data_IF_157356325649
#
_entry.id   IF_157356325649
#
_cell.length_a   1.000
_cell.length_b   1.000
_cell.length_c   1.000
_cell.angle_alpha   90.00
_cell.angle_beta   90.00
_cell.angle_gamma   90.00
#
_symmetry.space_group_name_H-M   'P 1'
#
loop_
_entity.id
_entity.type
_entity.pdbx_description
1 polymer ?
#
# COMPACT_ATOMS: atom_id res chain seq x y z
N UNK A 1 9.29 8.77 -10.45
CA UNK A 1 9.64 8.21 -9.28
C UNK A 1 10.04 7.07 -9.50
N UNK A 2 9.47 6.08 -9.77
CA UNK A 2 10.07 4.00 -9.60
C UNK A 2 10.91 4.06 -10.68
N UNK A 3 11.15 4.55 -11.73
CA UNK A 3 12.13 4.38 -12.99
C UNK A 3 13.68 5.14 -12.43
N UNK A 4 13.61 6.45 -12.00
CA UNK A 4 14.65 7.13 -11.46
C UNK A 4 15.16 6.16 -9.84
N UNK A 5 14.53 5.81 -9.01
CA UNK A 5 14.58 4.68 -8.29
C UNK A 5 15.26 3.52 -8.55
N UNK A 6 15.01 2.99 -9.49
CA UNK A 6 15.31 1.64 -10.26
C UNK A 6 16.90 1.88 -10.98
N UNK A 7 16.79 3.64 -11.52
CA UNK A 7 18.50 3.67 -12.01
C UNK A 7 19.12 4.10 -10.91
N UNK A 8 18.74 4.59 -10.49
CA UNK A 8 19.57 5.26 -9.18
C UNK A 8 20.39 3.70 -8.17
N UNK A 9 19.55 2.63 -7.76
CA UNK A 9 19.86 1.77 -7.08
C UNK A 9 20.28 0.72 -8.52
N UNK A 10 20.24 0.60 -9.36
CA UNK A 10 20.64 0.04 -10.35
C UNK A 10 20.08 -1.94 -10.42
N UNK A 11 18.81 -1.58 -10.12
CA UNK A 11 18.00 -2.93 -9.82
C UNK A 11 16.94 -2.90 -10.87
N UNK A 12 16.48 -4.67 -11.16
CA UNK A 12 15.18 -4.00 -11.59
C UNK A 12 13.61 -5.28 -11.45
N UNK A 13 14.24 -4.60 -9.57
CA UNK A 13 12.85 -4.99 -8.49
C UNK A 13 11.96 -4.12 -8.62
N UNK A 14 11.15 -3.60 -9.38
CA UNK A 14 10.43 -2.36 -8.91
C UNK A 14 9.36 -2.62 -8.12
N UNK A 15 9.20 -3.74 -7.60
CA UNK A 15 7.74 -4.07 -6.61
C UNK A 15 8.44 -3.62 -4.82
N UNK A 16 10.17 -3.93 -5.34
CA UNK A 16 10.92 -2.94 -4.11
C UNK A 16 10.63 -1.64 -4.01
N UNK A 17 11.09 -0.63 -4.93
CA UNK A 17 11.07 0.37 -5.35
C UNK A 17 9.68 0.79 -4.86
N UNK A 18 8.57 0.38 -5.20
CA UNK A 18 7.13 0.76 -5.03
C UNK A 18 7.17 1.50 -3.52
N UNK A 19 7.16 0.31 -2.80
CA UNK A 19 6.93 0.38 -1.67
C UNK A 19 7.97 2.41 -0.82
N UNK A 20 8.91 2.45 -1.61
CA UNK A 20 9.68 3.62 -1.11
C UNK A 20 9.11 4.90 -1.72
N UNK A 21 8.42 4.67 -3.11
CA UNK A 21 7.92 5.41 -3.95
C UNK A 21 6.61 5.96 -3.50
N UNK A 22 6.32 5.16 -2.70
CA UNK A 22 4.87 5.32 -2.07
C UNK A 22 5.08 6.16 -0.73
N UNK A 23 5.73 5.45 0.06
CA UNK A 23 6.32 6.03 1.06
C UNK A 23 6.50 7.43 0.92
N UNK A 24 7.66 7.75 0.22
CA UNK A 24 7.76 9.10 -0.47
C UNK A 24 7.00 10.07 -0.90
N UNK A 25 6.05 9.74 -1.31
CA UNK A 25 4.89 10.70 -2.22
C UNK A 25 3.70 10.66 -0.78
N UNK A 26 3.61 9.86 0.28
CA UNK A 26 2.47 10.04 1.07
C UNK A 26 2.94 10.43 2.15
N UNK A 27 4.56 10.75 2.55
CA UNK A 27 4.83 11.65 3.62
C UNK A 27 5.17 13.18 2.65
N UNK A 28 5.85 13.16 1.41
CA UNK A 28 5.86 14.25 1.01
C UNK A 28 4.53 15.51 1.20
N UNK A 29 5.29 16.93 1.59
CA UNK A 29 4.19 18.20 1.31
C UNK A 29 3.24 18.24 0.26
N UNK A 30 2.02 18.13 0.41
CA UNK A 30 1.24 18.83 -1.10
C UNK A 30 1.16 19.77 -1.12
N UNK A 31 1.38 21.14 -2.09
CA UNK A 31 0.93 22.14 -1.89
C UNK A 31 -0.50 22.86 -1.78
N UNK A 32 -1.03 22.10 -2.67
CA UNK A 32 -2.68 22.36 -2.50
C UNK A 32 -3.39 22.39 -1.22
N UNK A 33 -3.06 21.01 -0.78
CA UNK A 33 -3.80 20.75 0.68
C UNK A 33 -2.84 20.80 1.97
N UNK A 34 -1.86 21.93 1.59
CA UNK A 34 -1.31 22.42 3.14
C UNK A 34 -0.47 21.32 3.56
N UNK A 35 -0.86 19.92 3.52
CA UNK A 35 0.02 18.70 3.99
C UNK A 35 0.02 17.56 3.69
N UNK A 36 0.91 16.64 4.47
CA UNK A 36 0.95 15.12 3.08
C UNK A 36 -0.15 14.37 3.28
N UNK A 37 -0.37 13.66 2.31
CA UNK A 37 -1.49 12.68 2.14
C UNK A 37 -1.75 11.88 3.12
N UNK A 38 -0.60 11.53 3.60
CA UNK A 38 -0.79 10.51 5.14
C UNK A 38 -1.84 11.20 5.59
N UNK A 39 -1.01 12.76 6.51
CA UNK A 39 -1.83 13.41 7.20
C UNK A 39 -2.96 13.90 7.29
N UNK A 40 -3.16 14.03 5.56
CA UNK A 40 -4.57 14.06 4.97
C UNK A 40 -6.21 12.78 5.12
N UNK A 41 -5.15 11.67 5.65
CA UNK A 41 -5.94 10.34 5.42
C UNK A 41 -6.10 10.12 6.86
N UNK A 42 -4.93 10.23 7.40
CA UNK A 42 -4.75 9.57 9.22
C UNK A 42 -4.48 10.80 9.99
N UNK A 43 -4.95 12.12 10.16
CA UNK A 43 -4.60 12.78 10.53
C UNK A 43 -3.84 13.05 11.70
N UNK A 44 -2.79 12.36 11.40
CA UNK A 44 -1.16 12.26 12.03
C UNK A 44 -0.24 12.89 11.00
N UNK A 45 1.08 13.09 11.40
CA UNK A 45 2.16 12.80 10.49
C UNK A 45 2.63 11.29 11.03
N UNK A 46 3.32 10.50 9.45
CA UNK A 46 3.55 9.64 9.65
C UNK A 46 4.73 8.92 10.89
N UNK A 47 4.77 8.06 11.89
CA UNK A 47 5.36 7.52 12.63
C UNK A 47 6.99 7.42 11.82
N UNK A 48 7.75 8.20 12.05
CA UNK A 48 9.19 7.56 11.47
C UNK A 48 9.88 8.30 13.16
N UNK A 49 10.61 6.92 13.05
CA UNK A 49 12.12 6.40 14.05
C UNK A 49 12.99 7.85 14.17
N UNK A 50 13.58 7.91 15.35
CA UNK A 50 14.35 8.82 15.95
C UNK A 50 15.80 8.75 15.10
N UNK A 51 15.93 7.51 14.56
CA UNK A 51 16.80 7.44 13.38
C UNK A 51 17.07 7.81 11.86
N UNK A 52 16.07 8.66 11.61
CA UNK A 52 15.23 9.47 10.75
C UNK A 52 15.23 10.49 10.75
N UNK A 53 15.65 11.15 11.93
CA UNK A 53 15.45 12.87 12.33
C UNK A 53 16.60 13.50 11.86
N UNK A 54 16.97 14.86 11.86
CA UNK A 54 17.84 15.52 11.51
C UNK A 54 19.04 15.35 12.87
N UNK A 55 19.23 15.20 13.64
CA UNK A 55 20.11 14.94 14.82
C UNK A 55 20.89 14.19 14.63
N UNK A 56 22.34 15.17 14.84
CA UNK A 56 23.42 14.68 14.41
C UNK A 56 23.56 12.88 14.99
N UNK A 57 24.77 12.19 14.76
CA UNK A 57 24.15 10.79 14.88
C UNK A 57 25.10 10.58 16.60
N UNK A 58 26.26 10.96 16.94
CA UNK A 58 26.33 11.45 18.37
C UNK A 58 25.44 11.61 19.41
N UNK A 59 24.56 12.79 19.14
CA UNK A 59 23.14 13.20 19.57
C UNK A 59 22.32 12.40 20.20
N UNK A 60 22.11 11.32 18.56
CA UNK A 60 21.05 10.10 18.96
C UNK A 60 21.75 9.41 19.66
N UNK A 61 23.02 8.51 19.87
CA UNK A 61 23.51 7.54 20.76
C UNK A 61 23.39 7.86 22.09
N UNK A 62 23.34 9.09 22.65
CA UNK A 62 23.26 9.69 23.97
C UNK A 62 22.12 9.81 24.55
N UNK A 63 21.26 10.24 23.56
CA UNK A 63 19.86 10.32 23.77
C UNK A 63 19.29 9.28 24.25
N UNK A 64 18.62 8.94 25.59
CA UNK A 64 18.20 7.89 26.53
C UNK A 64 17.05 7.83 27.25
N UNK A 65 16.38 8.89 27.37
CA UNK A 65 15.13 9.56 27.24
C UNK A 65 14.67 11.26 26.72
N UNK A 66 13.45 11.30 27.45
CA UNK A 66 12.36 12.36 26.21
C UNK A 66 12.95 13.56 27.14
N UNK A 67 13.74 13.64 28.43
CA UNK A 67 14.08 14.58 28.82
C UNK A 67 15.12 15.61 28.55
N UNK A 68 16.21 14.33 27.86
CA UNK A 68 17.36 14.46 27.26
C UNK A 68 17.02 15.36 26.24
N UNK A 69 16.14 15.22 25.27
CA UNK A 69 15.76 15.82 24.28
C UNK A 69 15.29 17.13 24.47
N UNK A 70 14.57 17.62 25.30
CA UNK A 70 14.01 18.41 25.70
C UNK A 70 15.15 19.57 26.13
N UNK A 71 16.37 19.57 26.73
CA UNK A 71 17.23 20.09 27.30
C UNK A 71 17.82 20.95 26.16
N UNK A 72 18.42 19.43 24.83
CA UNK A 72 19.10 20.00 23.81
C UNK A 72 18.13 21.20 23.15
N UNK A 73 16.78 21.11 22.83
CA UNK A 73 15.75 22.33 22.20
C UNK A 73 16.21 23.65 23.18
N UNK A 74 16.60 23.64 24.37
CA UNK A 74 16.04 25.03 25.50
C UNK A 74 17.55 25.51 25.07
N UNK A 75 18.82 24.95 24.93
CA UNK A 75 20.36 24.99 24.72
C UNK A 75 20.34 26.21 23.65
N UNK A 76 19.60 25.99 22.64
CA UNK A 76 19.25 26.44 21.11
C UNK A 76 19.09 27.91 20.95
N UNK A 77 18.58 28.56 22.02
CA UNK A 77 17.21 29.88 22.10
C UNK A 77 18.01 31.05 23.02
N UNK A 78 19.55 30.93 23.32
CA UNK A 78 19.84 31.67 24.50
C UNK A 78 21.00 32.80 24.13
N UNK A 79 21.17 33.04 23.15
CA UNK A 79 22.25 34.16 22.53
C UNK A 79 21.57 35.56 22.08
N UNK A 80 21.90 36.98 22.68
CA UNK A 80 21.12 38.09 22.29
C UNK A 80 22.29 38.54 21.67
N UNK A 81 22.20 39.11 20.33
CA UNK A 81 23.84 39.72 19.84
C UNK A 81 23.06 40.89 19.25
N UNK A 82 24.07 41.84 19.16
CA UNK A 82 24.55 43.61 18.45
C UNK A 82 24.85 43.37 17.10
N UNK A 83 24.65 44.02 16.55
CA UNK A 83 24.82 43.97 14.54
C UNK A 83 26.11 44.33 14.41
N UNK A 84 27.03 43.97 13.72
CA UNK A 84 27.93 44.97 12.38
C UNK A 84 27.29 44.05 11.04
N UNK A 85 27.85 45.00 10.10
CA UNK A 85 27.44 44.32 8.55
C UNK A 85 28.94 43.64 8.28
N UNK A 86 29.30 42.48 7.60
CA UNK A 86 30.25 42.16 6.72
C UNK A 86 30.03 41.37 5.41
N UNK A 87 30.90 41.27 4.40
CA UNK A 87 30.60 40.59 3.23
C UNK A 87 30.65 38.89 3.72
N UNK A 88 29.90 38.29 2.96
CA UNK A 88 29.70 36.71 2.69
C UNK A 88 31.31 36.54 1.66
N UNK A 89 31.60 34.87 2.08
CA UNK A 89 32.56 35.11 1.06
C UNK A 89 32.06 34.00 0.32
N UNK A 90 31.20 33.67 0.30
CA UNK A 90 30.65 32.25 -0.46
C UNK A 90 29.67 33.06 -2.11
N UNK A 91 29.15 34.53 -1.77
CA UNK A 91 28.21 34.90 -2.63
C UNK A 91 28.87 36.36 -2.69
N UNK A 92 29.44 37.29 -1.99
CA UNK A 92 29.80 38.45 -2.07
C UNK A 92 29.22 39.54 -1.58
N UNK A 93 27.70 39.14 -0.97
CA UNK A 93 26.70 39.74 -0.87
C UNK A 93 26.43 40.77 0.85
N UNK A 94 26.59 41.64 1.02
CA UNK A 94 26.59 42.86 2.29
C UNK A 94 25.47 41.53 2.82
N UNK A 95 26.51 41.40 4.52
CA UNK A 95 25.24 40.76 5.31
C UNK A 95 25.65 40.67 6.67
N UNK A 96 24.34 41.16 7.28
CA UNK A 96 24.60 41.02 9.01
C UNK A 96 25.00 39.98 9.78
N UNK A 97 26.37 39.89 10.19
CA UNK A 97 26.74 38.96 11.19
C UNK A 97 26.80 39.13 12.09
N UNK A 98 26.85 38.45 12.82
CA UNK A 98 27.08 37.81 14.56
C UNK A 98 28.89 37.38 14.57
N UNK A 99 29.81 37.57 15.34
CA UNK A 99 30.99 37.43 15.36
C UNK A 99 31.35 37.09 16.99
N UNK A 100 31.90 35.71 17.55
CA UNK A 100 32.68 35.44 18.05
C UNK A 100 33.47 33.75 17.59
N UNK A 101 34.12 34.25 15.95
CA UNK A 101 35.85 33.49 15.95
C UNK A 101 35.92 33.16 14.37
N UNK A 102 37.30 33.12 14.56
CA UNK A 102 37.32 33.56 12.91
C UNK A 102 36.90 32.03 12.18
N UNK A 103 35.88 32.26 11.61
CA UNK A 103 35.41 30.78 10.60
C UNK A 103 34.93 31.76 9.55
N UNK A 104 34.89 31.25 8.30
CA UNK A 104 34.40 31.46 7.07
C UNK A 104 32.67 32.56 6.84
N UNK A 105 33.09 33.47 6.94
CA UNK A 105 31.65 34.27 6.66
C UNK A 105 30.88 34.26 5.77
N UNK A 106 29.95 33.60 6.25
CA UNK A 106 28.96 32.72 5.59
C UNK A 106 27.27 33.52 5.82
N UNK A 107 26.67 33.92 4.26
CA UNK A 107 25.18 35.08 4.85
C UNK A 107 24.14 33.95 5.37
N UNK A 108 23.10 34.51 6.17
CA UNK A 108 22.14 33.78 6.50
C UNK A 108 21.69 32.86 5.16
N UNK A 109 21.46 33.28 4.12
CA UNK A 109 20.90 31.97 2.51
C UNK A 109 21.96 31.35 2.33
N UNK A 110 23.12 31.43 2.45
CA UNK A 110 24.31 30.52 1.91
C UNK A 110 24.34 29.27 2.76
N UNK A 111 24.15 29.92 4.04
CA UNK A 111 24.43 28.95 5.20
C UNK A 111 23.05 28.37 5.61
N UNK A 112 21.61 28.93 5.01
CA UNK A 112 20.55 27.48 5.35
C UNK A 112 20.67 27.04 4.01
N UNK A 113 21.26 27.73 2.83
CA UNK A 113 21.03 26.14 1.51
C UNK A 113 22.20 25.31 1.98
N UNK A 114 23.22 25.89 2.63
CA UNK A 114 24.45 24.76 3.01
C UNK A 114 23.22 23.48 4.02
N UNK A 115 22.80 24.01 5.37
CA UNK A 115 21.68 23.09 6.06
C UNK A 115 21.20 22.99 5.20
N UNK A 116 20.42 23.01 4.62
CA UNK A 116 19.30 22.75 3.34
C UNK A 116 19.65 21.30 2.49
N UNK A 117 20.99 21.81 2.34
CA UNK A 117 21.32 20.39 1.21
C UNK A 117 22.04 19.49 1.97
N UNK A 118 22.26 19.60 3.34
CA UNK A 118 22.86 18.55 4.45
C UNK A 118 21.47 17.53 4.77
N UNK A 119 20.76 18.36 5.23
CA UNK A 119 19.50 17.87 5.83
C UNK A 119 18.73 17.02 4.70
N UNK A 120 18.61 17.29 2.99
CA UNK A 120 18.21 16.72 2.05
C UNK A 120 19.22 15.60 1.93
N UNK A 121 20.22 15.45 2.16
CA UNK A 121 21.33 14.47 1.95
C UNK A 121 21.06 13.22 2.98
N UNK A 122 20.97 13.89 4.06
CA UNK A 122 20.53 13.00 5.52
C UNK A 122 19.35 12.49 5.58
N UNK A 123 18.10 13.46 4.91
CA UNK A 123 16.81 12.80 4.57
C UNK A 123 16.47 11.89 3.39
N UNK A 124 17.80 11.65 2.53
CA UNK A 124 17.82 10.74 1.14
C UNK A 124 18.15 9.15 1.77
N UNK A 125 19.57 9.30 3.16
CA UNK A 125 19.96 8.44 3.65
C UNK A 125 18.78 7.69 4.68
N UNK A 126 18.18 8.55 4.97
CA UNK A 126 16.66 8.25 6.17
C UNK A 126 16.01 7.36 5.62
N UNK A 127 15.42 7.42 3.94
CA UNK A 127 14.91 6.57 3.13
C UNK A 127 15.30 5.57 2.86
N UNK A 128 16.74 5.80 2.49
CA UNK A 128 17.38 4.10 2.42
C UNK A 128 17.73 3.13 3.03
N UNK A 129 17.38 3.62 4.42
CA UNK A 129 17.76 2.59 5.74
C UNK A 129 16.25 2.22 5.84
N UNK A 130 15.08 3.29 5.71
CA UNK A 130 13.74 2.64 5.85
C UNK A 130 13.28 1.67 5.01
N UNK A 131 13.37 1.44 3.78
CA UNK A 131 13.79 0.73 2.42
C UNK A 131 14.38 -0.57 3.08
N UNK A 132 15.59 -0.61 3.04
CA UNK A 132 16.23 -1.78 3.51
C UNK A 132 15.82 -2.62 4.76
N UNK A 133 15.14 -2.12 5.57
CA UNK A 133 14.28 -2.77 6.57
C UNK A 133 12.76 -2.89 5.94
N UNK A 134 11.91 -2.45 5.27
CA UNK A 134 10.84 -2.75 4.57
C UNK A 134 11.22 -3.92 3.58
N UNK A 135 12.78 -4.40 3.14
CA UNK A 135 12.89 -5.25 2.39
C UNK A 135 13.33 -6.45 3.08
N UNK A 136 13.79 -6.64 4.35
CA UNK A 136 14.18 -7.62 5.18
C UNK A 136 12.64 -8.04 5.61
N UNK A 137 12.00 -7.05 6.44
CA UNK A 137 10.51 -7.32 6.42
C UNK A 137 9.63 -8.11 5.53
N UNK A 138 9.96 -7.64 3.98
CA UNK A 138 9.21 -8.94 2.84
C UNK A 138 9.42 -9.73 2.51
N UNK A 139 11.16 -10.63 2.92
CA UNK A 139 11.58 -11.14 2.98
C UNK A 139 10.69 -12.33 3.99
N UNK A 140 10.21 -11.54 5.12
CA UNK A 140 9.31 -12.96 5.89
C UNK A 140 8.12 -13.06 5.67
N UNK A 141 8.16 -14.38 5.33
CA UNK A 141 6.18 -14.69 4.97
C UNK A 141 6.01 -14.88 3.78
N UNK A 142 6.57 -15.07 2.63
CA UNK A 142 5.31 -15.45 1.47
C UNK A 142 5.92 -17.07 1.46
N UNK A 143 4.65 -17.56 1.76
CA UNK A 143 4.39 -19.04 1.77
C UNK A 143 4.70 -19.91 0.30
N UNK A 144 5.76 -20.49 0.25
CA UNK A 144 6.20 -21.24 -1.14
C UNK A 144 5.20 -22.75 -1.63
N UNK A 145 4.25 -22.36 -2.87
CA UNK A 145 3.39 -23.55 -2.80
C UNK A 145 3.86 -24.57 -4.06
N UNK A 146 3.62 -25.80 -3.90
CA UNK A 146 4.10 -26.96 -5.01
C UNK A 146 2.96 -27.01 -5.41
N UNK A 147 3.20 -27.71 -6.75
CA UNK A 147 1.68 -28.52 -7.26
C UNK A 147 0.67 -29.67 -6.92
N UNK A 148 -0.02 -29.55 -6.56
CA UNK A 148 -0.96 -30.89 -5.51
C UNK A 148 -0.87 -30.09 -3.98
N UNK A 149 -0.44 -29.05 -3.91
CA UNK A 149 -0.45 -28.42 -2.31
C UNK A 149 -2.25 -27.99 -2.25
N UNK A 150 -2.56 -28.46 -0.85
CA UNK A 150 -4.24 -27.71 -0.73
C UNK A 150 -4.00 -26.85 -0.06
N UNK A 151 -4.81 -25.60 -0.61
CA UNK A 151 -4.77 -23.56 -0.35
C UNK A 151 -5.76 -23.50 -0.05
N UNK A 152 -6.16 -22.53 0.19
CA UNK A 152 -7.13 -21.80 0.84
C UNK A 152 -7.40 -19.97 -0.12
N UNK A 153 -8.60 -19.61 -0.49
CA UNK A 153 -8.54 -18.28 -1.40
C UNK A 153 -9.53 -17.79 -0.01
N UNK A 154 -9.16 -16.46 0.23
CA UNK A 154 -10.01 -15.12 0.71
C UNK A 154 -10.73 -14.93 -0.37
N UNK A 155 -12.09 -14.76 0.50
CA UNK A 155 -13.34 -14.35 -0.64
C UNK A 155 -13.03 -12.65 -0.17
N UNK A 156 -13.30 -11.97 -1.18
CA UNK A 156 -13.46 -10.54 -0.93
C UNK A 156 -14.78 -10.36 -0.33
N UNK A 157 -15.37 -9.34 0.67
CA UNK A 157 -16.43 -9.06 1.14
C UNK A 157 -17.58 -8.48 0.43
N UNK A 158 -16.98 -8.15 -1.17
CA UNK A 158 -17.62 -7.43 -1.74
C UNK A 158 -18.30 -8.47 -2.98
N UNK A 159 -17.77 -9.34 -2.80
CA UNK A 159 -18.17 -10.80 -3.91
C UNK A 159 -18.91 -11.89 -2.73
N UNK A 160 -19.19 -11.73 -1.33
CA UNK A 160 -19.39 -12.48 -0.27
C UNK A 160 -21.00 -12.30 0.08
N UNK A 161 -21.63 -12.83 0.27
CA UNK A 161 -23.52 -12.95 0.65
C UNK A 161 -22.96 -13.18 2.40
N UNK A 162 -24.08 -12.85 3.26
CA UNK A 162 -24.00 -13.39 4.45
C UNK A 162 -24.09 -14.56 4.62
N UNK A 163 -24.35 -15.46 3.92
CA UNK A 163 -24.41 -16.79 4.13
C UNK A 163 -23.36 -17.54 3.25
N UNK A 164 -22.51 -16.98 2.03
CA UNK A 164 -21.52 -17.30 1.86
C UNK A 164 -19.92 -17.40 2.91
N UNK A 165 -19.23 -18.46 2.06
CA UNK A 165 -18.33 -18.96 2.89
C UNK A 165 -16.86 -17.61 2.37
N UNK A 166 -16.21 -17.44 4.21
CA UNK A 166 -15.03 -16.47 4.01
C UNK A 166 -13.82 -17.10 3.14
N UNK A 167 -13.79 -18.35 2.95
CA UNK A 167 -12.39 -19.10 2.31
C UNK A 167 -13.32 -19.79 1.43
N UNK A 168 -12.57 -20.28 0.19
CA UNK A 168 -12.83 -21.57 -0.49
C UNK A 168 -11.62 -21.98 -0.93
N UNK A 169 -11.55 -24.00 -0.72
CA UNK A 169 -10.10 -24.46 -1.31
C UNK A 169 -10.61 -25.01 -1.80
N UNK A 170 -9.05 -24.73 -2.27
CA UNK A 170 -8.63 -25.32 -3.54
C UNK A 170 -7.10 -26.18 -3.92
N UNK A 171 -7.04 -26.85 -4.90
CA UNK A 171 -5.71 -27.24 -5.28
C UNK A 171 -4.48 -26.63 -6.31
N UNK A 172 -3.56 -26.53 -5.74
CA UNK A 172 -2.51 -26.10 -7.08
C UNK A 172 -2.41 -26.57 -8.40
N UNK A 173 -2.98 -26.56 -9.23
CA UNK A 173 -2.62 -28.06 -10.68
C UNK A 173 -1.32 -27.32 -11.50
N UNK A 174 -1.15 -26.04 -11.05
CA UNK A 174 -0.05 -25.49 -12.25
C UNK A 174 0.93 -24.45 -11.76
N UNK A 175 2.06 -24.25 -12.16
CA UNK A 175 2.83 -22.83 -11.93
C UNK A 175 3.86 -22.20 -12.81
N UNK A 176 3.49 -21.29 -12.72
CA UNK A 176 4.71 -20.24 -13.80
C UNK A 176 4.94 -19.13 -12.98
N UNK A 177 6.35 -18.64 -13.29
CA UNK A 177 6.75 -17.24 -12.91
C UNK A 177 6.29 -17.07 -11.53
N UNK A 178 6.07 -18.23 -10.63
CA UNK A 178 5.80 -18.15 -9.26
C UNK A 178 4.44 -17.53 -9.21
N UNK A 179 3.94 -17.73 -9.97
CA UNK A 179 2.14 -17.71 -10.05
C UNK A 179 1.61 -18.99 -10.28
N UNK A 180 0.80 -18.75 -8.98
CA UNK A 180 -0.25 -20.60 -9.45
C UNK A 180 -1.44 -20.53 -9.73
N UNK A 181 -1.92 -21.92 -10.65
CA UNK A 181 -3.00 -21.89 -11.69
C UNK A 181 -3.80 -22.83 -10.29
N UNK A 182 -5.42 -22.47 -10.02
CA UNK A 182 -5.93 -22.96 -8.88
C UNK A 182 -7.11 -23.81 -9.23
N UNK A 183 -7.02 -24.42 -8.98
CA UNK A 183 -8.10 -25.69 -9.11
C UNK A 183 -9.11 -25.69 -7.81
N UNK A 184 -10.76 -26.01 -8.33
CA UNK A 184 -11.60 -26.53 -7.26
C UNK A 184 -12.57 -27.57 -7.64
N UNK A 185 -13.01 -28.26 -6.61
CA UNK A 185 -14.15 -29.13 -7.32
C UNK A 185 -15.26 -28.64 -8.16
N UNK A 186 -15.25 -27.27 -8.18
CA UNK A 186 -16.29 -26.40 -9.38
C UNK A 186 -15.49 -26.47 -10.67
N UNK A 187 -14.72 -26.11 -10.24
CA UNK A 187 -13.54 -25.40 -11.67
C UNK A 187 -12.63 -25.01 -11.65
N UNK A 188 -11.69 -24.67 -12.65
CA UNK A 188 -10.70 -24.05 -12.54
C UNK A 188 -10.98 -22.55 -12.06
N UNK A 189 -10.01 -21.58 -11.01
CA UNK A 189 -10.48 -20.59 -11.37
C UNK A 189 -9.71 -19.71 -12.38
N UNK A 190 -10.55 -18.44 -12.73
CA UNK A 190 -10.08 -17.77 -14.22
C UNK A 190 -8.69 -16.89 -13.66
N UNK A 191 -7.81 -17.16 -14.12
CA UNK A 191 -6.57 -16.06 -13.95
C UNK A 191 -5.10 -17.00 -12.79
N UNK A 192 -4.44 -15.89 -13.06
CA UNK A 192 -3.30 -16.65 -12.14
C UNK A 192 -3.17 -15.97 -10.61
N UNK A 193 -2.36 -16.94 -9.70
CA UNK A 193 -2.46 -15.89 -8.47
C UNK A 193 -1.48 -16.27 -7.92
N UNK A 194 -0.77 -14.91 -7.05
CA UNK A 194 0.53 -15.11 -6.74
C UNK A 194 0.63 -15.68 -5.03
N UNK A 195 1.57 -16.06 -4.39
CA UNK A 195 1.38 -17.25 -3.22
C UNK A 195 1.06 -15.75 -2.19
N UNK A 196 1.06 -14.42 -2.02
CA UNK A 196 0.32 -13.70 -1.30
C UNK A 196 -0.93 -13.36 -0.95
N UNK A 197 -1.69 -13.92 -2.05
CA UNK A 197 -3.20 -13.91 -2.04
C UNK A 197 -3.60 -15.21 -2.10
N UNK A 198 -2.98 -16.53 -1.37
CA UNK A 198 -3.37 -17.68 -0.85
C UNK A 198 -3.01 -17.91 0.47
N UNK A 199 -3.37 -19.22 1.20
CA UNK A 199 -3.04 -19.74 2.13
C UNK A 199 -2.79 -21.04 2.09
N UNK A 200 -2.02 -21.92 3.46
CA UNK A 200 -2.27 -23.19 3.41
C UNK A 200 -3.41 -23.24 3.37
N UNK A 201 -3.98 -24.72 3.41
CA UNK A 201 -4.99 -25.41 4.37
C UNK A 201 -4.50 -26.19 5.25
N UNK A 202 -4.69 -26.08 6.44
CA UNK A 202 -4.84 -26.88 7.54
C UNK A 202 -4.44 -28.38 7.45
N UNK A 203 -4.89 -28.95 6.26
CA UNK A 203 -5.20 -30.18 5.67
C UNK A 203 -5.39 -30.73 3.93
N UNK A 204 -4.69 -31.60 3.66
CA UNK A 204 -5.32 -31.63 2.33
C UNK A 204 -6.87 -32.40 2.11
N UNK A 205 -7.94 -31.34 1.68
CA UNK A 205 -8.79 -31.24 1.58
C UNK A 205 -9.81 -31.80 -0.01
N UNK A 206 -8.97 -31.73 -1.38
CA UNK A 206 -8.83 -32.09 -2.06
C UNK A 206 -8.11 -32.34 -2.96
N UNK A 207 -7.91 -33.06 -3.90
CA UNK A 207 -6.55 -33.81 -4.56
C UNK A 207 -6.83 -33.46 -6.48
N UNK A 208 -5.90 -33.43 -6.68
CA UNK A 208 -5.30 -32.93 -8.31
C UNK A 208 -6.56 -33.59 -9.06
N UNK A 209 -6.89 -35.00 -8.67
CA UNK A 209 -7.91 -35.59 -9.60
C UNK A 209 -9.89 -35.30 -9.20
N UNK A 210 -9.34 -34.42 -8.25
CA UNK A 210 -11.12 -34.33 -8.27
C UNK A 210 -11.66 -32.97 -8.33
N UNK A 211 -10.49 -32.48 -9.09
CA UNK A 211 -11.05 -31.03 -10.19
C UNK A 211 -11.09 -31.12 -11.10
N UNK A 212 -12.01 -30.28 -11.23
CA UNK A 212 -12.80 -30.03 -12.67
C UNK A 212 -12.25 -29.18 -13.58
N UNK A 213 -11.59 -30.02 -14.39
CA UNK A 213 -10.78 -28.97 -15.01
C UNK A 213 -11.58 -28.73 -16.31
N UNK A 214 -12.61 -28.87 -16.90
CA UNK A 214 -13.25 -28.55 -17.92
C UNK A 214 -13.90 -27.36 -17.90
N UNK A 215 -14.19 -26.91 -16.70
CA UNK A 215 -15.09 -25.38 -16.89
C UNK A 215 -14.11 -24.38 -16.35
N UNK A 216 -13.85 -23.09 -16.39
CA UNK A 216 -13.35 -22.34 -15.90
C UNK A 216 -14.36 -21.20 -15.31
N UNK A 217 -13.81 -20.67 -13.90
CA UNK A 217 -14.98 -19.83 -13.30
C UNK A 217 -13.94 -18.85 -12.88
N UNK A 218 -15.01 -17.64 -12.27
CA UNK A 218 -14.35 -16.79 -11.29
C UNK A 218 -14.54 -17.34 -9.98
N UNK A 219 -13.98 -16.15 -8.85
CA UNK A 219 -13.78 -16.70 -7.28
C UNK A 219 -15.53 -16.53 -7.38
N UNK A 220 -16.24 -15.27 -7.71
CA UNK A 220 -18.05 -15.09 -7.73
C UNK A 220 -18.66 -16.05 -7.68
N UNK A 221 -18.09 -16.97 -9.32
CA UNK A 221 -19.04 -17.97 -9.75
C UNK A 221 -18.77 -18.80 -9.18
N UNK A 222 -17.46 -19.19 -8.71
CA UNK A 222 -17.52 -20.53 -7.45
C UNK A 222 -18.36 -20.08 -6.11
N UNK A 223 -18.08 -19.11 -5.96
CA UNK A 223 -19.38 -19.13 -4.28
C UNK A 223 -20.64 -18.96 -4.53
N UNK A 224 -20.97 -18.38 -5.38
CA UNK A 224 -22.12 -18.49 -6.57
C UNK A 224 -22.77 -20.02 -6.31
N UNK A 225 -21.80 -21.22 -6.88
CA UNK A 225 -22.33 -22.65 -7.22
C UNK A 225 -22.21 -23.35 -5.41
N UNK A 226 -21.65 -22.55 -5.07
CA UNK A 226 -21.21 -23.39 -3.51
C UNK A 226 -23.01 -23.01 -2.65
N UNK A 227 -23.41 -21.92 -3.12
CA UNK A 227 -24.29 -21.12 -1.76
C UNK A 227 -25.60 -20.94 -2.28
N UNK A 228 -25.48 -20.79 -4.07
CA UNK A 228 -26.39 -19.97 -4.71
C UNK A 228 -26.35 -18.41 -5.10
N UNK A 229 -24.91 -18.01 -4.29
CA UNK A 229 -24.79 -16.51 -4.92
C UNK A 229 -25.29 -15.59 -3.76
N UNK A 230 -24.05 -14.29 -4.01
CA UNK A 230 -24.63 -13.00 -3.60
C UNK A 230 -26.15 -12.95 -4.28
N UNK A 231 -27.38 -12.06 -3.46
CA UNK A 231 -27.86 -10.89 -4.08
C UNK A 231 -29.35 -11.57 -4.86
N UNK A 232 -30.04 -11.06 -4.30
CA UNK A 232 -31.41 -11.45 -4.77
C UNK A 232 -31.30 -10.43 -6.40
N UNK A 233 -31.75 -11.17 -7.69
CA UNK A 233 -31.63 -10.77 -8.88
C UNK A 233 -32.63 -10.12 -8.67
N UNK A 234 -32.67 -8.69 -9.17
CA UNK A 234 -34.03 -7.51 -9.16
C UNK A 234 -33.49 -7.18 -11.17
N UNK A 235 -34.84 -6.79 -11.55
CA UNK A 235 -34.83 -6.13 -12.63
C UNK A 235 -35.35 -4.60 -12.26
N UNK A 236 -34.74 -4.26 -13.30
CA UNK A 236 -35.23 -2.35 -12.92
C UNK A 236 -36.34 -2.17 -14.08
N UNK A 237 -36.95 -2.77 -14.92
CA UNK A 237 -38.09 -3.41 -16.14
C UNK A 237 -38.99 -2.57 -15.79
N UNK A 238 -39.63 -1.88 -16.27
CA UNK A 238 -40.74 -0.76 -15.99
C UNK A 238 -42.07 -1.37 -16.55
N UNK A 239 -41.98 -2.76 -17.37
CA UNK A 239 -43.18 -3.62 -18.08
C UNK A 239 -43.07 -4.70 -18.01
N UNK A 240 -43.56 -5.36 -18.70
CA UNK A 240 -43.44 -7.01 -19.27
C UNK A 240 -42.31 -7.82 -18.96
N UNK A 241 -41.83 -8.41 -18.45
CA UNK A 241 -40.12 -9.25 -18.27
C UNK A 241 -40.59 -10.42 -19.03
N UNK A 242 -40.22 -10.36 -20.57
CA UNK A 242 -41.01 -11.56 -21.54
C UNK A 242 -39.45 -11.83 -22.25
N UNK A 243 -38.64 -10.63 -22.35
CA UNK A 243 -37.33 -10.97 -23.41
C UNK A 243 -35.66 -11.21 -21.96
N UNK A 244 -35.07 -11.09 -23.39
CA UNK A 244 -33.57 -10.92 -22.66
C UNK A 244 -33.24 -9.51 -22.18
N UNK A 245 -33.78 -8.66 -22.52
CA UNK A 245 -33.82 -7.32 -22.07
C UNK A 245 -34.27 -7.29 -20.11
N UNK A 246 -34.96 -7.91 -19.65
CA UNK A 246 -35.11 -8.33 -18.31
C UNK A 246 -33.55 -9.26 -17.82
N UNK A 247 -33.17 -8.77 -16.49
CA UNK A 247 -31.89 -9.30 -16.04
C UNK A 247 -32.59 -10.75 -15.55
N UNK A 248 -33.57 -10.53 -14.89
CA UNK A 248 -33.78 -11.90 -14.16
C UNK A 248 -34.33 -12.97 -15.63
N UNK A 249 -35.25 -12.83 -16.48
CA UNK A 249 -35.44 -13.41 -17.87
C UNK A 249 -34.11 -14.29 -18.43
N UNK A 250 -33.32 -12.95 -18.72
CA UNK A 250 -32.35 -13.31 -19.29
C UNK A 250 -31.55 -14.60 -18.10
N UNK A 251 -31.14 -14.42 -17.39
CA UNK A 251 -30.78 -15.73 -16.39
C UNK A 251 -31.54 -16.58 -15.52
N UNK A 252 -32.95 -16.68 -16.99
CA UNK A 252 -34.21 -18.22 -16.42
C UNK A 252 -34.39 -17.97 -14.66
N UNK A 253 -34.69 -16.48 -14.41
CA UNK A 253 -35.08 -16.18 -12.40
C UNK A 253 -36.13 -15.50 -13.15
N UNK A 254 -36.99 -16.30 -12.10
CA UNK A 254 -38.58 -15.51 -12.07
C UNK A 254 -38.56 -14.15 -11.03
N UNK A 255 -39.31 -12.75 -11.90
CA UNK A 255 -39.33 -11.91 -10.94
C UNK A 255 -39.95 -11.53 -9.21
N UNK A 256 -39.10 -11.40 -8.70
CA UNK A 256 -40.09 -11.26 -6.88
C UNK A 256 -40.64 -10.12 -7.01
N UNK A 257 -40.96 -10.05 -5.76
CA UNK A 257 -41.72 -8.63 -5.02
C UNK A 257 -40.44 -7.36 -5.10
N UNK A 258 -39.77 -7.49 -5.26
CA UNK A 258 -38.56 -6.80 -4.86
C UNK A 258 -38.46 -5.94 -6.68
N UNK A 259 -38.69 -6.89 -7.46
CA UNK A 259 -37.94 -6.13 -8.97
C UNK A 259 -39.69 -5.35 -9.11
N UNK A 260 -40.48 -5.53 -8.76
CA UNK A 260 -42.20 -4.89 -9.35
C UNK A 260 -42.68 -4.78 -7.90
N UNK A 261 -43.15 -3.61 -7.26
CA UNK A 261 -43.74 -3.98 -5.94
C UNK A 261 -45.37 -3.98 -6.28
N UNK A 262 -45.70 -3.19 -8.01
CA UNK A 262 -47.46 -3.64 -8.24
C UNK A 262 -47.44 -4.38 -9.66
N UNK A 263 -48.46 -4.58 -9.78
CA UNK A 263 -48.60 -5.97 -11.53
C UNK A 263 -48.35 -4.99 -12.99
N UNK A 264 -47.30 -5.26 -13.43
CA UNK A 264 -47.24 -5.33 -14.64
C UNK A 264 -46.12 -6.37 -15.31
N UNK A 265 -45.52 -7.38 -14.72
CA UNK A 265 -44.77 -9.02 -14.67
C UNK A 265 -45.41 -9.81 -14.86
N UNK A 266 -45.26 -10.37 -16.24
CA UNK A 266 -45.62 -11.40 -16.44
C UNK A 266 -44.74 -12.40 -16.72
N UNK A 267 -42.83 -11.83 -16.37
CA UNK A 267 -42.56 -13.38 -15.67
C UNK A 267 -42.29 -13.20 -14.36
N UNK A 268 -43.33 -14.18 -13.33
CA UNK A 268 -43.26 -13.92 -12.08
C UNK A 268 -43.03 -15.79 -12.01
#
# INVERSE_FOLDING_TARGET
>A
MLRAWMKDNKTKKWSIGLQFVQFQKNSSHHRVIGRSPYKALFGNDPKVGLATSNLPIEILQKLVTEEDLEEIYKEDIQSKIEKITVQCNVCGTECCMETDSAEAILCNLCEKNMKIKEVRHLGAIGIEKQAEKMLQDSKIKIPTFKVGDCIVIPVPKVDRGPADPANIIGVVIDQKNDLNRIGTEHGVLKGWYGSGNIQSATSNFIDIEQVNKTKEMSLREIVSSLTGGQGFFNCYCKGKCQTKKCACFKSNLKCNSRCHNSQACLNK
#
